data_IF_922951653400
#
_entry.id   IF_922951653400
#
_cell.length_a   1.000
_cell.length_b   1.000
_cell.length_c   1.000
_cell.angle_alpha   90.00
_cell.angle_beta   90.00
_cell.angle_gamma   90.00
#
_symmetry.space_group_name_H-M   'P 1'
#
loop_
_entity.id
_entity.type
_entity.pdbx_description
1 polymer ?
#
# COMPACT_ATOMS: atom_id res chain seq x y z
N UNK A 1 1.28 0.70 14.24
CA UNK A 1 0.60 1.93 13.86
C UNK A 1 -0.24 1.86 12.32
N UNK A 2 -0.78 2.69 11.65
CA UNK A 2 -1.40 2.02 10.23
C UNK A 2 -1.31 3.59 9.74
N UNK A 3 -0.29 3.52 8.29
CA UNK A 3 -0.24 4.42 7.22
C UNK A 3 -1.03 4.02 5.98
N UNK A 4 -1.51 5.43 5.73
CA UNK A 4 -1.99 5.00 4.06
C UNK A 4 -1.35 6.02 3.02
N UNK A 5 -1.23 5.65 1.67
CA UNK A 5 -1.19 6.05 0.91
C UNK A 5 -2.29 5.80 -0.14
N UNK A 6 -2.97 7.15 -0.68
CA UNK A 6 -3.89 7.74 -1.29
C UNK A 6 -4.06 8.83 -2.13
N UNK A 7 -3.55 9.03 -3.48
CA UNK A 7 -3.19 9.97 -4.06
C UNK A 7 -4.16 10.91 -4.86
N UNK A 8 -5.28 10.23 -3.90
CA UNK A 8 -6.88 10.59 -4.49
C UNK A 8 -7.30 11.15 -3.73
N UNK A 9 -7.47 11.25 -2.32
CA UNK A 9 -8.07 11.74 -0.81
C UNK A 9 -6.32 12.82 -0.25
N UNK A 10 -7.22 13.67 0.09
CA UNK A 10 -6.74 14.56 1.27
C UNK A 10 -7.28 14.93 2.35
N UNK A 11 -6.61 15.39 3.05
CA UNK A 11 -6.07 15.30 5.12
C UNK A 11 -7.61 15.21 5.72
N UNK A 12 -8.21 15.96 4.86
CA UNK A 12 -9.83 16.39 5.43
C UNK A 12 -10.73 15.32 5.67
N UNK A 13 -10.08 13.85 4.95
CA UNK A 13 -11.24 12.78 5.06
C UNK A 13 -10.36 11.78 6.29
N UNK A 14 -9.35 11.97 6.51
CA UNK A 14 -8.51 10.60 7.01
C UNK A 14 -8.72 10.31 8.66
N UNK A 15 -9.00 9.56 8.91
CA UNK A 15 -9.37 9.25 10.69
C UNK A 15 -7.96 9.39 11.39
N UNK A 16 -7.80 10.11 12.43
CA UNK A 16 -7.09 10.35 13.19
C UNK A 16 -6.13 9.50 13.38
N UNK A 17 -6.47 7.73 13.38
CA UNK A 17 -5.63 6.53 13.76
C UNK A 17 -4.50 6.58 12.50
N UNK A 18 -5.08 6.92 11.76
CA UNK A 18 -4.60 6.99 10.05
C UNK A 18 -3.52 8.29 9.69
N UNK A 19 -2.54 8.19 9.25
CA UNK A 19 -1.05 9.01 8.58
C UNK A 19 -1.09 9.24 6.84
N UNK A 20 -1.56 9.95 6.27
CA UNK A 20 -0.75 9.75 4.60
C UNK A 20 0.23 9.97 4.60
N UNK A 21 0.77 9.15 4.28
CA UNK A 21 2.36 9.45 3.94
C UNK A 21 2.77 8.81 2.16
N UNK A 22 3.91 9.47 2.12
CA UNK A 22 4.15 9.39 0.43
C UNK A 22 4.41 7.65 -0.07
N UNK A 23 4.13 7.20 -0.92
CA UNK A 23 4.50 5.39 -1.56
C UNK A 23 6.16 5.68 -1.55
N UNK A 24 7.02 5.00 -0.65
CA UNK A 24 8.05 5.40 -1.27
C UNK A 24 9.40 4.07 -0.33
N UNK A 25 10.27 4.00 -0.46
CA UNK A 25 10.97 2.45 -0.05
C UNK A 25 11.20 2.47 1.19
N UNK A 26 10.65 3.66 2.09
CA UNK A 26 11.08 3.79 3.50
C UNK A 26 9.89 3.56 4.20
N UNK A 27 9.03 3.51 3.68
CA UNK A 27 7.24 3.58 4.49
C UNK A 27 7.25 1.98 4.00
N UNK A 28 7.67 1.02 2.91
CA UNK A 28 7.63 -0.09 2.68
C UNK A 28 8.13 -0.62 3.06
N UNK A 29 9.52 -0.80 3.25
CA UNK A 29 10.72 -1.81 3.99
C UNK A 29 10.16 -1.25 5.51
N UNK A 30 8.99 -0.34 6.06
CA UNK A 30 9.53 -0.21 7.65
C UNK A 30 7.87 -1.53 7.82
N UNK A 31 6.89 -1.32 6.82
CA UNK A 31 5.76 -1.93 7.23
C UNK A 31 5.41 -3.57 7.31
N UNK A 32 5.31 -4.07 8.54
CA UNK A 32 4.95 -5.22 8.91
C UNK A 32 3.65 -5.76 7.95
N UNK A 33 2.85 -5.26 7.27
CA UNK A 33 1.95 -5.80 6.16
C UNK A 33 1.50 -4.83 5.57
N UNK A 34 1.61 -4.84 4.51
CA UNK A 34 1.23 -4.06 3.13
C UNK A 34 -0.43 -4.72 2.52
N UNK A 35 -1.17 -4.18 2.67
CA UNK A 35 -2.74 -3.94 2.09
C UNK A 35 -2.87 -3.05 0.67
N UNK A 36 -3.23 -3.90 -0.37
CA UNK A 36 -3.65 -3.29 -1.31
C UNK A 36 -5.48 -3.14 -1.52
N UNK A 37 -6.03 -2.02 -0.76
CA UNK A 37 -7.07 -1.92 -0.42
C UNK A 37 -7.83 -1.03 -2.24
N UNK A 38 -7.34 -0.25 -2.81
CA UNK A 38 -7.28 0.87 -4.29
C UNK A 38 -6.35 0.00 -5.26
N UNK A 39 -6.40 0.15 -6.47
CA UNK A 39 -5.41 0.45 -7.42
C UNK A 39 -5.18 1.29 -8.62
N UNK A 40 -5.02 2.53 -7.74
CA UNK A 40 -4.57 3.59 -8.35
C UNK A 40 -3.51 3.67 -9.40
N UNK A 41 -3.64 4.07 -10.64
CA UNK A 41 -2.64 3.78 -11.79
C UNK A 41 -1.32 4.92 -11.49
N UNK A 42 -1.52 5.88 -10.49
CA UNK A 42 -0.04 6.78 -9.94
C UNK A 42 0.74 6.36 -8.93
N UNK A 43 0.04 4.96 -8.33
CA UNK A 43 1.16 3.99 -7.37
C UNK A 43 2.42 3.32 -8.21
N UNK A 44 3.53 3.27 -7.98
CA UNK A 44 4.57 2.79 -8.49
C UNK A 44 4.41 0.91 -7.81
N UNK A 45 3.36 0.52 -9.01
CA UNK A 45 3.29 -1.44 -8.39
C UNK A 45 4.75 -1.48 -8.67
N UNK A 46 5.64 -1.54 -9.69
CA UNK A 46 7.04 -2.09 -9.22
C UNK A 46 7.79 -2.27 -8.07
N UNK A 47 7.30 -0.97 -7.31
CA UNK A 47 8.32 -1.00 -6.16
C UNK A 47 7.29 -1.56 -5.30
N UNK A 48 6.28 -1.63 -4.65
CA UNK A 48 5.77 -1.95 -4.09
C UNK A 48 5.68 -3.64 -4.08
N UNK A 49 5.81 -4.46 -5.55
CA UNK A 49 6.19 -6.06 -5.71
C UNK A 49 7.41 -6.16 -4.72
N UNK A 50 8.22 -5.23 -5.29
CA UNK A 50 9.73 -5.69 -3.91
C UNK A 50 9.50 -5.70 -2.43
N UNK A 51 8.52 -5.85 -2.39
CA UNK A 51 8.10 -5.52 -0.58
C UNK A 51 6.65 -7.04 -0.16
N UNK A 52 6.59 -7.08 -1.56
CA UNK A 52 5.35 -7.97 -1.78
C UNK A 52 5.19 -9.58 -0.22
N UNK A 53 6.26 -9.46 0.42
CA UNK A 53 6.42 -11.00 1.09
C UNK A 53 5.43 -11.09 2.20
N UNK A 54 5.10 -9.57 2.20
CA UNK A 54 4.08 -9.93 3.93
C UNK A 54 2.40 -8.73 2.81
N UNK A 55 1.99 -9.53 2.02
CA UNK A 55 1.16 -8.88 1.24
C UNK A 55 -0.11 -8.74 1.27
N UNK A 56 -1.21 -8.21 1.36
CA UNK A 56 -2.57 -8.72 0.95
C UNK A 56 -2.97 -7.94 0.28
N UNK A 57 -3.06 -8.37 -1.15
CA UNK A 57 -4.09 -8.27 -2.24
C UNK A 57 -5.65 -8.14 -2.41
N UNK A 58 -6.38 -7.26 -2.66
CA UNK A 58 -7.54 -7.65 -3.12
C UNK A 58 -7.76 -6.68 -4.14
N UNK A 59 -7.02 -6.56 -4.92
CA UNK A 59 -6.90 -5.87 -6.36
C UNK A 59 -6.50 -6.05 -7.40
N UNK A 60 -5.25 -7.06 -7.39
CA UNK A 60 -4.93 -8.59 -7.84
C UNK A 60 -3.78 -7.25 -8.90
N UNK A 61 -2.87 -6.51 -7.96
CA UNK A 61 -2.07 -5.94 -8.78
C UNK A 61 -0.35 -6.25 -8.39
N UNK A 62 -0.91 -7.23 -7.53
CA UNK A 62 1.15 -7.42 -6.83
C UNK A 62 0.96 -9.24 -8.03
N UNK A 63 2.79 -9.12 -8.51
CA UNK A 63 3.33 -10.47 -8.79
C UNK A 63 3.76 -11.23 -8.52
N UNK A 64 4.15 -11.12 -7.33
CA UNK A 64 4.52 -12.25 -6.45
C UNK A 64 3.72 -12.89 -6.28
N UNK A 65 4.26 -14.46 -6.11
CA UNK A 65 3.10 -15.97 -5.92
C UNK A 65 3.23 -16.27 -4.73
N UNK A 66 3.52 -15.17 -3.25
CA UNK A 66 3.21 -15.32 -1.88
C UNK A 66 2.61 -14.85 -1.74
N UNK A 67 1.82 -13.22 -2.54
CA UNK A 67 0.83 -12.72 -1.61
C UNK A 67 -0.05 -13.11 -1.95
N UNK A 68 -1.14 -13.65 -0.64
CA UNK A 68 -2.45 -13.70 -0.39
C UNK A 68 -3.38 -12.37 -1.46
N UNK A 69 -4.02 -13.39 -2.27
CA UNK A 69 -5.20 -12.21 -3.62
C UNK A 69 -6.69 -12.95 -3.11
N UNK A 70 -7.32 -12.43 -3.02
CA UNK A 70 -9.31 -11.87 -2.94
C UNK A 70 -9.83 -11.28 -4.66
#
# INVERSE_FOLDING_TARGET
TVVAVDPLVDDAGIPTAVSLVDCDRRQLAAADLIIVLTDHDAIDWLLVDEYAEHALDTRNRLTDPVVDRL
#
